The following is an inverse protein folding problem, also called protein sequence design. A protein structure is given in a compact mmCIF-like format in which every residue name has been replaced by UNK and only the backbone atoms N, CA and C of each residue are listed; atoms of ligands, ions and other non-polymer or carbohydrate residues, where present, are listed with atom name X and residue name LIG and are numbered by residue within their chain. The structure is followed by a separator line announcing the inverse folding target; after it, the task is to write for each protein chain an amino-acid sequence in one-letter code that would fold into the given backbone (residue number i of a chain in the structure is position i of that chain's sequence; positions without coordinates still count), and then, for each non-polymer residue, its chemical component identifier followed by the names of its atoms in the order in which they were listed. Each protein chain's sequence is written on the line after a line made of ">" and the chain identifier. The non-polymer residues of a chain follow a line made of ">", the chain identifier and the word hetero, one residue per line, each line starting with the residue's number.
data_IF_233611121295
#
_entry.id   IF_233611121295
#
_cell.length_a   1.000
_cell.length_b   1.000
_cell.length_c   1.000
_cell.angle_alpha   90.00
_cell.angle_beta   90.00
_cell.angle_gamma   90.00
#
_symmetry.space_group_name_H-M   'P 1'
#
loop_
_entity.id
_entity.type
_entity.pdbx_description
1 polymer ?
#
# COMPACT_ATOMS: atom_id res chain seq x y z
N UNK A 1 -4.17 -19.11 6.93
CA UNK A 1 -3.67 -18.76 8.71
C UNK A 1 -4.98 -18.04 9.38
N UNK A 2 -5.04 -18.57 10.34
CA UNK A 2 -5.66 -17.79 11.43
C UNK A 2 -5.08 -16.32 11.71
N UNK A 3 -6.30 -15.70 11.65
CA UNK A 3 -6.03 -14.04 12.23
C UNK A 3 -5.75 -14.84 14.06
N UNK A 4 -4.57 -13.81 14.50
CA UNK A 4 -4.08 -13.37 16.16
C UNK A 4 -5.36 -13.29 16.57
N UNK A 5 -5.37 -13.92 17.77
CA UNK A 5 -6.77 -14.04 18.48
C UNK A 5 -7.14 -12.79 19.08
N UNK A 6 -8.28 -11.79 19.34
CA UNK A 6 -8.67 -10.41 19.18
C UNK A 6 -7.83 -9.45 18.49
N UNK A 7 -7.62 -9.60 17.40
CA UNK A 7 -7.05 -9.26 16.51
C UNK A 7 -8.52 -8.51 14.95
N UNK A 8 -7.96 -7.17 14.58
CA UNK A 8 -9.29 -6.92 13.44
C UNK A 8 -7.90 -7.22 12.25
N UNK A 9 -8.67 -7.96 11.31
CA UNK A 9 -7.30 -8.33 10.02
C UNK A 9 -7.61 -7.16 9.19
N UNK A 10 -7.15 -6.75 7.83
CA UNK A 10 -7.88 -6.13 6.72
C UNK A 10 -6.63 -6.62 5.85
N UNK A 11 -7.19 -6.98 4.51
CA UNK A 11 -6.33 -7.60 3.47
C UNK A 11 -6.66 -6.49 2.18
N UNK A 12 -5.75 -5.93 1.55
CA UNK A 12 -5.51 -5.25 0.63
C UNK A 12 -4.67 -6.02 -0.86
N UNK A 13 -5.60 -6.62 -1.71
CA UNK A 13 -5.16 -6.83 -3.03
C UNK A 13 -4.91 -5.91 -4.24
N UNK A 14 -3.23 -5.83 -4.53
CA UNK A 14 -3.09 -5.19 -5.61
C UNK A 14 -3.13 -5.54 -6.41
N UNK A 15 -3.29 -4.68 -7.61
CA UNK A 15 -3.46 -5.22 -9.02
C UNK A 15 -2.25 -6.06 -9.67
N UNK A 16 -0.80 -5.71 -9.03
CA UNK A 16 0.57 -6.84 -9.66
C UNK A 16 0.88 -7.83 -8.68
N UNK A 17 -0.66 -8.62 -8.15
CA UNK A 17 -0.62 -9.66 -7.49
C UNK A 17 -0.01 -9.40 -6.24
N UNK A 18 0.54 -8.39 -5.96
CA UNK A 18 0.75 -8.25 -4.08
C UNK A 18 -0.10 -8.21 -3.56
N UNK A 19 -0.25 -8.03 -1.72
CA UNK A 19 -1.12 -8.15 -0.88
C UNK A 19 -0.48 -7.43 -0.06
N UNK A 20 -1.30 -6.15 0.87
CA UNK A 20 -0.76 -5.61 1.84
C UNK A 20 -1.78 -6.46 3.14
N UNK A 21 -1.65 -7.10 4.72
CA UNK A 21 -2.06 -6.96 5.22
C UNK A 21 -2.01 -6.47 6.14
N UNK A 22 -2.82 -5.84 6.73
CA UNK A 22 -3.00 -5.32 8.63
C UNK A 22 -4.09 -5.97 9.38
N UNK A 23 -3.02 -6.40 10.32
CA UNK A 23 -3.53 -6.29 12.07
C UNK A 23 -3.47 -5.80 13.25
N UNK A 24 -4.72 -5.65 13.73
CA UNK A 24 -4.93 -4.43 15.00
C UNK A 24 -5.69 -4.64 15.85
N UNK A 25 -5.20 -4.64 17.01
CA UNK A 25 -5.43 -4.23 18.38
C UNK A 25 -5.38 -2.75 19.11
N UNK A 26 -5.87 -2.96 20.12
CA UNK A 26 -5.55 -1.76 21.27
C UNK A 26 -4.29 -1.90 21.26
N UNK A 27 -3.39 -2.47 21.31
CA UNK A 27 -1.86 -2.49 21.91
C UNK A 27 -1.15 -2.67 20.50
N UNK A 28 -1.60 -3.03 19.25
CA UNK A 28 -0.35 -3.63 18.31
C UNK A 28 -0.85 -3.66 17.21
N UNK A 29 -0.49 -2.77 16.33
CA UNK A 29 -0.57 -2.58 14.53
C UNK A 29 0.95 -3.32 13.61
N UNK A 30 0.26 -4.32 13.37
CA UNK A 30 1.29 -5.17 12.48
C UNK A 30 0.46 -4.74 11.20
N UNK A 31 1.53 -4.44 10.05
CA UNK A 31 1.52 -4.17 8.65
C UNK A 31 2.60 -5.48 8.13
N UNK A 32 1.69 -6.21 7.41
CA UNK A 32 2.20 -7.30 6.72
C UNK A 32 2.51 -7.20 5.32
N UNK A 33 3.62 -6.59 4.41
CA UNK A 33 3.69 -7.09 2.65
C UNK A 33 3.78 -8.26 2.52
N UNK A 34 3.17 -8.44 1.36
CA UNK A 34 2.93 -9.99 0.53
C UNK A 34 3.46 -9.99 -1.05
N UNK A 35 4.45 -10.85 -1.26
CA UNK A 35 4.36 -11.05 -2.74
C UNK A 35 3.53 -12.10 -3.39
N UNK A 36 2.97 -12.33 -4.49
CA UNK A 36 2.65 -13.49 -4.65
C UNK A 36 3.26 -14.30 -5.69
N UNK A 37 4.42 -14.06 -6.12
CA UNK A 37 4.83 -15.15 -7.00
C UNK A 37 6.52 -14.72 -6.05
N UNK A 38 7.46 -15.84 -5.91
CA UNK A 38 8.75 -15.67 -5.69
C UNK A 38 9.50 -15.15 -7.03
N UNK A 39 9.99 -13.73 -7.05
CA UNK A 39 11.22 -13.75 -8.17
C UNK A 39 12.38 -14.94 -8.26
N UNK A 40 13.39 -15.38 -9.73
CA UNK A 40 14.08 -15.51 -9.41
C UNK A 40 15.29 -15.15 -8.35
N UNK A 41 15.62 -13.66 -7.85
CA UNK A 41 16.27 -13.05 -6.91
C UNK A 41 15.49 -13.41 -5.34
N UNK A 42 14.19 -13.76 -5.15
CA UNK A 42 13.60 -14.14 -4.08
C UNK A 42 13.90 -15.15 -3.82
N UNK A 43 14.42 -16.77 -4.64
CA UNK A 43 14.98 -18.23 -4.00
C UNK A 43 15.88 -17.84 -3.48
N UNK A 44 16.70 -16.81 -2.95
CA UNK A 44 17.51 -16.62 -2.14
C UNK A 44 17.67 -15.82 -1.04
N UNK A 45 16.04 -15.45 -0.65
CA UNK A 45 15.71 -14.40 0.58
C UNK A 45 15.28 -15.21 0.80
N UNK A 46 15.29 -15.00 2.18
CA UNK A 46 14.44 -16.04 3.65
C UNK A 46 12.98 -15.97 4.12
N UNK A 47 12.17 -14.54 3.14
CA UNK A 47 11.14 -14.83 3.01
C UNK A 47 10.64 -13.69 1.99
N UNK A 48 9.30 -14.50 1.32
CA UNK A 48 8.66 -13.83 0.60
C UNK A 48 7.20 -12.64 1.48
N UNK A 49 7.56 -12.52 2.62
CA UNK A 49 6.33 -11.96 3.80
C UNK A 49 7.09 -11.12 4.79
N UNK A 50 7.30 -9.81 4.95
CA UNK A 50 7.50 -9.20 5.45
C UNK A 50 6.64 -8.66 6.40
N UNK A 51 7.13 -8.62 7.64
CA UNK A 51 6.33 -7.93 8.69
C UNK A 51 6.59 -6.95 9.71
N UNK A 52 6.18 -6.13 9.66
CA UNK A 52 6.53 -4.85 10.75
C UNK A 52 5.63 -4.23 11.58
N UNK A 53 5.92 -4.57 12.93
CA UNK A 53 5.00 -3.32 14.12
C UNK A 53 4.89 -2.38 14.06
N UNK A 54 4.45 -1.49 13.61
CA UNK A 54 3.90 -0.20 14.26
C UNK A 54 3.49 0.36 15.53
N UNK A 55 4.36 1.38 15.93
CA UNK A 55 4.05 2.49 16.88
C UNK A 55 2.65 3.33 16.18
N UNK A 56 1.62 3.56 17.43
CA UNK A 56 0.63 4.56 16.90
C UNK A 56 1.15 5.55 15.48
N UNK A 57 2.10 6.23 16.03
CA UNK A 57 2.72 7.53 15.70
C UNK A 57 3.16 7.11 13.89
N UNK A 58 4.15 6.10 13.91
CA UNK A 58 4.51 5.36 12.65
C UNK A 58 3.07 5.16 11.90
N UNK A 59 2.06 4.02 12.76
CA UNK A 59 1.02 4.32 10.98
C UNK A 59 0.47 5.35 10.60
N UNK A 60 0.20 6.36 11.68
CA UNK A 60 -0.01 7.87 11.33
C UNK A 60 0.68 8.29 10.51
N UNK A 61 1.88 7.93 10.08
CA UNK A 61 2.94 9.05 9.52
C UNK A 61 2.77 8.53 8.08
N UNK A 62 2.68 7.29 7.86
CA UNK A 62 2.71 6.34 7.11
C UNK A 62 1.68 6.83 6.18
N UNK A 63 -0.05 6.37 6.94
CA UNK A 63 -1.26 6.75 6.32
C UNK A 63 -1.00 7.85 5.53
N UNK A 64 -0.62 8.61 6.41
CA UNK A 64 -0.97 10.66 6.01
C UNK A 64 -0.05 11.13 4.72
N UNK A 65 1.20 9.97 4.63
CA UNK A 65 2.05 10.14 3.44
C UNK A 65 1.04 10.00 2.22
N UNK A 66 0.84 8.59 2.40
CA UNK A 66 0.35 7.32 1.68
C UNK A 66 -0.94 8.71 1.01
N UNK A 67 -2.07 9.43 1.78
CA UNK A 67 -2.96 9.91 1.06
C UNK A 67 -2.49 11.17 0.65
N UNK A 68 -1.15 12.09 0.91
CA UNK A 68 -0.43 13.36 0.11
C UNK A 68 -0.10 12.70 -0.95
N UNK A 69 0.39 11.69 -1.17
CA UNK A 69 0.85 10.92 -2.21
C UNK A 69 0.00 11.17 -3.24
N UNK A 70 -1.39 10.27 -2.95
CA UNK A 70 -2.61 9.90 -3.92
C UNK A 70 -3.38 11.51 -4.40
N UNK A 71 -3.32 12.24 -3.27
CA UNK A 71 -3.87 13.81 -3.65
C UNK A 71 -2.91 14.70 -4.43
N UNK A 72 -1.84 14.52 -4.26
CA UNK A 72 -0.71 14.80 -5.71
C UNK A 72 -0.87 14.65 -6.93
N UNK A 73 -0.93 13.24 -7.25
CA UNK A 73 -1.26 12.87 -8.35
C UNK A 73 -2.85 12.58 -9.00
N UNK A 74 -3.99 12.56 -7.91
CA UNK A 74 -5.23 13.04 -8.82
C UNK A 74 -5.19 14.67 -9.37
N UNK A 75 -4.57 15.40 -8.88
CA UNK A 75 -4.06 16.78 -9.18
C UNK A 75 -3.62 16.76 -10.68
N UNK A 76 -2.43 16.44 -10.68
CA UNK A 76 -1.96 16.45 -11.94
C UNK A 76 -2.90 15.51 -12.79
N UNK A 77 -3.57 14.74 -12.54
CA UNK A 77 -4.17 13.49 -13.32
C UNK A 77 -5.24 14.39 -14.13
N UNK A 78 -5.95 15.65 -13.13
CA UNK A 78 -6.99 16.66 -13.62
C UNK A 78 -6.64 17.88 -14.45
N UNK A 79 -5.35 18.07 -13.97
CA UNK A 79 -4.74 19.46 -15.17
C UNK A 79 -4.07 18.84 -16.43
N UNK A 80 -3.93 17.35 -16.87
CA UNK A 80 -3.49 17.06 -17.70
C UNK A 80 -4.46 16.46 -18.85
N UNK A 81 -5.96 16.58 -18.15
CA UNK A 81 -7.27 16.81 -19.54
C UNK A 81 -7.53 18.01 -19.95
N UNK A 82 -6.94 19.21 -19.40
CA UNK A 82 -7.24 20.35 -20.23
C UNK A 82 -6.25 21.08 -21.29
N UNK A 83 -5.55 20.65 -21.50
CA UNK A 83 -4.18 20.84 -22.38
C UNK A 83 -4.56 20.36 -23.75
N UNK A 84 -5.60 19.25 -24.44
CA UNK A 84 -5.75 18.90 -25.38
C UNK A 84 -6.67 19.78 -26.40
N UNK A 85 -7.17 20.30 -25.58
CA UNK A 85 -8.63 21.12 -26.46
C UNK A 85 -8.40 22.49 -27.05
N UNK A 86 -6.95 23.10 -26.92
CA UNK A 86 -6.98 24.65 -27.37
C UNK A 86 -5.74 24.27 -29.27
N UNK A 87 -5.61 23.21 -29.64
CA UNK A 87 -4.65 22.90 -30.64
C UNK A 87 -5.50 22.86 -31.87
N UNK A 88 -6.30 23.18 -32.10
CA UNK A 88 -7.00 22.86 -33.31
C UNK A 88 -7.72 24.20 -34.21
N UNK A 89 -6.64 25.11 -34.83
CA UNK A 89 -7.20 26.22 -35.59
C UNK A 89 -5.67 26.61 -36.20
N UNK A 90 -5.39 25.94 -36.81
CA UNK A 90 -4.70 26.88 -38.23
C UNK A 90 -4.86 25.78 -39.90
#
# INVERSE_FOLDING_TARGET
>A
MTTPKNMRAQTFTLKNGGAIHTYSNDEVILLQIRRSTPTEEDILQPSVKVAVNLSQQEALAIASELLLAVSRQLKDASQSSETVSLGINQ
#
